data_IF_175127373459
#
_entry.id   IF_175127373459
#
_cell.length_a   1.000
_cell.length_b   1.000
_cell.length_c   1.000
_cell.angle_alpha   90.00
_cell.angle_beta   90.00
_cell.angle_gamma   90.00
#
_symmetry.space_group_name_H-M   'P 1'
#
loop_
_entity.id
_entity.type
_entity.pdbx_description
1 polymer ?
#
# COMPACT_ATOMS: atom_id res chain seq x y z
N UNK A 1 50.39 -28.89 -62.68
CA UNK A 1 49.57 -28.32 -63.11
C UNK A 1 49.91 -26.63 -62.17
N UNK A 2 49.46 -25.66 -62.24
CA UNK A 2 49.85 -24.34 -62.45
C UNK A 2 49.84 -23.98 -60.72
N UNK A 3 50.27 -23.09 -59.64
CA UNK A 3 50.77 -22.88 -58.79
C UNK A 3 50.30 -21.72 -57.77
N UNK A 4 50.63 -21.21 -56.70
CA UNK A 4 51.00 -20.26 -56.22
C UNK A 4 51.39 -20.31 -54.76
N UNK A 5 52.78 -20.00 -54.43
CA UNK A 5 53.31 -19.04 -54.01
C UNK A 5 52.81 -18.07 -52.43
N UNK A 6 53.68 -18.58 -51.79
CA UNK A 6 54.89 -17.51 -50.80
C UNK A 6 54.37 -16.67 -49.37
N UNK A 7 54.87 -17.04 -48.39
CA UNK A 7 56.15 -16.63 -47.85
C UNK A 7 55.76 -14.91 -46.78
N UNK A 8 56.08 -15.36 -45.58
CA UNK A 8 56.77 -14.13 -44.74
C UNK A 8 56.07 -12.55 -45.01
N UNK A 9 55.54 -12.18 -43.42
CA UNK A 9 56.11 -11.78 -42.47
C UNK A 9 55.70 -11.55 -41.15
N UNK A 10 56.75 -11.20 -40.15
CA UNK A 10 56.57 -10.42 -39.00
C UNK A 10 56.38 -9.37 -39.00
N UNK A 11 55.56 -8.82 -37.90
CA UNK A 11 55.77 -7.42 -36.74
C UNK A 11 54.00 -6.41 -37.76
N UNK A 12 53.55 -6.25 -36.77
CA UNK A 12 54.16 -5.18 -35.49
C UNK A 12 52.51 -4.86 -34.80
N UNK A 13 53.01 -5.09 -33.46
CA UNK A 13 51.89 -4.51 -32.54
C UNK A 13 51.37 -3.03 -33.15
N UNK A 14 49.96 -2.90 -31.96
CA UNK A 14 49.62 -1.84 -31.80
C UNK A 14 48.14 -1.85 -32.97
N UNK A 15 46.90 -2.17 -32.48
CA UNK A 15 45.84 -0.79 -32.38
C UNK A 15 44.51 -2.05 -31.52
N UNK A 16 45.23 -1.99 -30.31
CA UNK A 16 44.01 -1.43 -28.98
C UNK A 16 42.81 -0.58 -29.38
N UNK A 17 42.14 -0.60 -30.24
CA UNK A 17 41.28 0.86 -30.34
C UNK A 17 40.35 0.61 -29.39
N UNK A 18 40.65 1.10 -28.17
CA UNK A 18 40.08 1.37 -27.18
C UNK A 18 39.19 2.18 -27.39
N UNK A 19 37.63 1.69 -27.78
CA UNK A 19 36.42 2.45 -27.85
C UNK A 19 36.40 2.73 -26.55
N UNK A 20 36.55 4.26 -26.29
CA UNK A 20 36.08 4.66 -25.10
C UNK A 20 34.58 4.81 -25.57
N UNK A 21 33.18 3.99 -25.30
CA UNK A 21 31.82 4.21 -25.06
C UNK A 21 31.88 5.05 -24.24
N UNK A 22 31.88 6.39 -24.23
CA UNK A 22 31.58 7.08 -22.90
C UNK A 22 29.60 6.19 -22.61
N UNK A 23 30.30 5.78 -21.79
CA UNK A 23 28.72 5.42 -20.66
C UNK A 23 28.31 6.66 -19.96
N UNK A 24 27.53 6.94 -20.99
CA UNK A 24 26.74 7.53 -20.40
C UNK A 24 26.20 7.36 -18.79
N UNK A 25 26.76 8.20 -18.24
CA UNK A 25 26.14 8.05 -16.64
C UNK A 25 24.67 8.76 -16.88
N UNK A 26 23.97 7.73 -17.20
CA UNK A 26 22.70 8.10 -17.37
C UNK A 26 22.13 8.27 -15.54
N UNK A 27 21.16 9.01 -15.28
CA UNK A 27 21.11 9.90 -13.93
C UNK A 27 20.71 8.24 -13.41
N UNK A 28 22.12 7.53 -12.41
CA UNK A 28 21.86 7.03 -11.80
C UNK A 28 20.48 6.78 -10.54
N UNK A 29 20.46 8.00 -10.05
CA UNK A 29 19.23 8.10 -9.08
C UNK A 29 18.02 7.51 -9.02
N UNK A 30 17.55 7.44 -10.32
CA UNK A 30 15.98 6.86 -10.58
C UNK A 30 16.27 5.27 -10.30
N UNK A 31 17.26 4.32 -10.07
CA UNK A 31 16.94 3.09 -9.63
C UNK A 31 16.17 3.11 -8.88
N UNK A 32 15.19 2.40 -9.34
CA UNK A 32 14.01 1.29 -7.85
C UNK A 32 13.65 -0.43 -8.33
N UNK A 33 14.01 -0.86 -7.27
CA UNK A 33 14.33 -2.38 -6.97
C UNK A 33 13.07 -2.91 -7.80
N UNK A 34 13.33 -3.86 -7.86
CA UNK A 34 12.08 -4.69 -9.09
C UNK A 34 11.65 -5.70 -7.83
N UNK A 35 10.13 -5.98 -8.21
CA UNK A 35 9.45 -7.20 -6.99
C UNK A 35 9.82 -8.55 -7.70
N UNK A 36 9.96 -9.54 -6.80
CA UNK A 36 10.63 -11.49 -7.40
C UNK A 36 8.86 -11.75 -7.88
N UNK A 37 8.54 -13.20 -7.98
CA UNK A 37 7.52 -13.37 -8.58
C UNK A 37 6.40 -13.96 -7.39
N UNK A 38 7.06 -14.45 -6.48
CA UNK A 38 6.46 -14.43 -4.82
C UNK A 38 6.30 -13.37 -4.04
N UNK A 39 6.33 -12.42 -4.44
CA UNK A 39 6.18 -10.65 -3.96
C UNK A 39 7.68 -10.13 -3.21
N UNK A 40 7.51 -8.63 -2.96
CA UNK A 40 8.84 -8.59 -2.02
C UNK A 40 10.11 -8.28 -3.19
N UNK A 41 11.02 -7.35 -2.75
CA UNK A 41 12.20 -6.74 -3.74
C UNK A 41 13.29 -8.09 -3.83
N UNK A 42 13.59 -8.39 -5.17
CA UNK A 42 14.15 -9.62 -5.68
C UNK A 42 14.29 -9.89 -7.15
N UNK A 43 15.04 -10.91 -7.74
CA UNK A 43 15.38 -11.00 -8.61
C UNK A 43 13.90 -12.24 -9.94
N UNK A 44 13.64 -13.26 -10.07
CA UNK A 44 13.42 -13.69 -10.19
C UNK A 44 11.94 -14.68 -9.31
N UNK A 45 12.66 -15.56 -9.20
CA UNK A 45 12.54 -16.57 -7.72
C UNK A 45 12.66 -16.17 -6.70
N UNK A 46 14.15 -15.66 -6.46
CA UNK A 46 15.35 -15.41 -5.77
C UNK A 46 15.04 -14.13 -5.10
N UNK A 47 15.30 -13.74 -3.49
CA UNK A 47 15.15 -12.42 -2.98
C UNK A 47 16.35 -12.24 -3.00
N UNK A 48 16.47 -10.56 -2.80
CA UNK A 48 17.90 -9.69 -3.15
C UNK A 48 17.99 -9.16 -1.44
N UNK A 49 19.33 -8.65 -1.52
CA UNK A 49 19.30 -7.76 -0.61
C UNK A 49 18.77 -6.39 -0.48
N UNK A 50 18.70 -5.88 -1.54
CA UNK A 50 17.58 -4.55 -2.00
C UNK A 50 16.17 -4.40 -0.95
N UNK A 51 16.12 -3.05 -0.72
CA UNK A 51 15.03 -2.58 -0.10
C UNK A 51 14.63 -1.31 -0.90
N UNK A 52 12.75 -1.82 -1.07
CA UNK A 52 12.19 -0.25 -1.65
C UNK A 52 12.48 0.75 -0.67
N UNK A 53 11.32 2.21 -1.59
CA UNK A 53 11.27 3.18 -0.06
C UNK A 53 10.42 2.93 0.39
N UNK A 54 10.77 3.75 1.48
CA UNK A 54 9.53 3.24 3.00
C UNK A 54 8.08 4.05 2.30
N UNK A 55 7.26 3.57 2.79
CA UNK A 55 5.94 3.76 2.12
C UNK A 55 5.83 3.04 0.95
N UNK A 56 6.67 2.62 -0.42
CA UNK A 56 6.25 1.98 -1.43
C UNK A 56 5.16 0.98 -1.06
N UNK A 57 4.29 0.74 -1.74
CA UNK A 57 3.01 -0.19 -1.34
C UNK A 57 2.98 -0.85 -3.18
N UNK A 58 3.32 -2.06 -3.34
CA UNK A 58 2.64 -3.17 -4.38
C UNK A 58 1.81 -4.27 -4.49
N UNK A 59 1.61 -3.92 -5.62
CA UNK A 59 0.23 -5.18 -5.62
C UNK A 59 0.85 -5.81 -6.97
N UNK A 60 0.94 -7.51 -7.15
CA UNK A 60 1.02 -8.19 -7.73
C UNK A 60 0.61 -9.23 -8.23
N UNK A 61 0.66 -9.21 -9.48
CA UNK A 61 0.55 -10.78 -10.13
C UNK A 61 1.67 -11.08 -10.90
N UNK A 62 1.78 -12.95 -10.82
CA UNK A 62 2.70 -13.55 -11.95
C UNK A 62 2.38 -14.98 -12.05
N UNK A 63 2.23 -15.05 -13.45
CA UNK A 63 1.48 -16.84 -14.14
C UNK A 63 2.49 -17.06 -14.95
N UNK A 64 2.72 -18.66 -14.65
CA UNK A 64 3.19 -19.36 -15.37
C UNK A 64 2.12 -20.82 -15.30
N UNK A 65 2.69 -21.46 -15.84
CA UNK A 65 2.01 -23.05 -15.96
C UNK A 65 1.83 -24.08 -14.64
N UNK A 66 2.55 -23.69 -13.42
CA UNK A 66 2.99 -24.36 -12.47
C UNK A 66 1.86 -23.50 -11.60
N UNK A 67 1.85 -22.32 -11.53
CA UNK A 67 1.65 -21.42 -10.38
C UNK A 67 0.95 -19.52 -10.78
N UNK A 68 0.15 -19.24 -10.08
CA UNK A 68 -0.45 -17.94 -10.11
C UNK A 68 -0.23 -17.33 -8.97
N UNK A 69 0.67 -16.49 -8.74
CA UNK A 69 0.59 -15.91 -7.49
C UNK A 69 -0.14 -13.94 -7.97
N UNK A 70 -0.56 -14.46 -6.71
CA UNK A 70 -1.31 -12.64 -6.27
C UNK A 70 -1.27 -12.52 -5.40
N UNK A 71 -0.06 -10.99 -4.96
CA UNK A 71 0.88 -10.66 -4.45
C UNK A 71 0.74 -8.98 -3.80
N UNK A 72 1.13 -8.74 -2.40
CA UNK A 72 0.52 -7.44 -1.91
C UNK A 72 2.07 -7.68 -1.11
N UNK A 73 3.23 -6.78 -1.31
CA UNK A 73 4.18 -6.29 -0.47
C UNK A 73 4.14 -5.19 -0.39
N UNK A 74 4.57 -4.74 0.93
CA UNK A 74 5.06 -3.36 1.60
C UNK A 74 6.46 -3.11 2.35
N UNK A 75 6.84 -2.11 2.16
CA UNK A 75 8.46 -1.45 2.84
C UNK A 75 7.33 -0.29 3.43
N UNK A 76 6.90 -1.53 4.90
CA UNK A 76 6.48 -1.34 6.04
C UNK A 76 7.88 0.36 6.45
N UNK A 77 8.81 -0.45 6.73
CA UNK A 77 10.13 0.96 7.29
C UNK A 77 11.02 0.69 6.44
N UNK A 78 12.39 1.82 6.16
CA UNK A 78 13.22 1.74 5.33
C UNK A 78 14.03 0.17 5.61
N UNK A 79 13.84 -0.33 6.77
CA UNK A 79 14.49 -1.52 7.09
C UNK A 79 13.49 -2.86 7.08
N UNK A 80 12.38 -2.73 6.86
CA UNK A 80 11.22 -3.49 6.80
C UNK A 80 10.10 -3.77 5.74
N UNK A 81 10.53 -5.01 4.76
CA UNK A 81 9.69 -5.28 3.93
C UNK A 81 8.77 -6.90 3.89
N UNK A 82 7.63 -6.13 3.95
CA UNK A 82 6.45 -7.26 4.08
C UNK A 82 5.65 -7.61 3.18
N UNK A 83 5.27 -8.96 2.84
CA UNK A 83 4.64 -9.40 2.01
C UNK A 83 3.76 -10.27 1.73
N UNK A 84 1.98 -10.16 1.75
CA UNK A 84 1.45 -11.31 1.42
C UNK A 84 0.90 -12.06 0.31
N UNK A 85 0.70 -12.81 -0.08
CA UNK A 85 0.54 -13.66 -0.84
C UNK A 85 -0.60 -15.10 -1.03
N UNK A 86 -1.37 -14.57 -2.10
CA UNK A 86 -1.84 -16.09 -2.75
C UNK A 86 -1.30 -16.87 -3.79
N UNK A 87 -1.09 -17.96 -3.96
CA UNK A 87 -0.67 -19.19 -4.85
C UNK A 87 -1.39 -20.09 -5.39
N UNK A 88 -1.96 -20.12 -5.83
CA UNK A 88 -2.71 -20.78 -6.99
C UNK A 88 -2.15 -22.29 -7.69
N UNK A 89 -2.11 -23.51 -7.96
CA UNK A 89 -1.85 -24.60 -8.24
C UNK A 89 -2.61 -24.95 -9.53
N UNK A 90 -2.40 -24.68 -10.86
CA UNK A 90 -3.41 -24.90 -11.95
C UNK A 90 -3.52 -26.60 -12.58
N UNK A 91 -2.29 -27.27 -11.61
CA UNK A 91 -2.42 -28.84 -11.88
C UNK A 91 -3.34 -29.53 -10.58
N UNK A 92 -3.72 -28.55 -9.12
CA UNK A 92 -3.75 -29.04 -8.14
C UNK A 92 -5.32 -28.94 -8.26
N UNK A 93 -6.31 -29.28 -7.70
CA UNK A 93 -7.20 -29.18 -6.97
C UNK A 93 -7.72 -28.77 -5.48
N UNK A 94 -8.56 -27.59 -5.30
CA UNK A 94 -8.57 -27.15 -3.98
C UNK A 94 -8.86 -28.36 -3.09
N UNK A 95 -9.94 -29.40 -3.30
CA UNK A 95 -10.42 -30.48 -2.73
C UNK A 95 -10.38 -31.42 -3.98
N UNK A 96 -10.13 -32.96 -3.49
CA UNK A 96 -10.66 -34.00 -4.70
C UNK A 96 -12.43 -34.52 -4.99
N UNK A 97 -13.17 -33.70 -3.86
CA UNK A 97 -14.44 -33.99 -3.84
C UNK A 97 -14.92 -32.96 -4.44
N UNK A 98 -15.74 -33.17 -5.87
CA UNK A 98 -16.32 -32.52 -6.53
C UNK A 98 -17.56 -31.58 -5.89
N UNK A 99 -18.22 -32.06 -5.14
CA UNK A 99 -18.85 -31.71 -4.11
C UNK A 99 -18.50 -30.47 -3.12
N UNK A 100 -17.63 -30.56 -2.85
CA UNK A 100 -17.02 -29.09 -1.96
C UNK A 100 -16.19 -28.06 -2.70
N UNK A 101 -15.70 -28.46 -3.76
CA UNK A 101 -15.14 -27.14 -4.24
C UNK A 101 -14.80 -27.34 -5.64
N UNK A 102 -15.98 -28.18 -6.34
CA UNK A 102 -15.70 -27.81 -7.52
C UNK A 102 -14.58 -28.78 -8.44
N UNK A 103 -14.37 -27.48 -9.38
CA UNK A 103 -13.02 -27.06 -10.12
C UNK A 103 -11.75 -25.80 -9.37
N UNK A 104 -12.34 -25.40 -8.98
CA UNK A 104 -11.54 -24.42 -7.83
C UNK A 104 -9.88 -25.49 -7.39
N UNK A 105 -9.55 -24.59 -8.06
CA UNK A 105 -7.63 -24.90 -7.82
C UNK A 105 -7.19 -24.77 -6.37
N UNK A 106 -6.43 -25.68 -6.09
CA UNK A 106 -5.58 -25.31 -4.86
C UNK A 106 -5.06 -23.84 -4.54
N UNK A 107 -5.15 -23.09 -3.27
CA UNK A 107 -4.99 -22.08 -3.12
C UNK A 107 -3.98 -21.88 -2.09
N UNK A 108 -3.46 -21.58 -1.76
CA UNK A 108 -1.63 -21.32 -0.69
C UNK A 108 -1.87 -20.01 -0.56
N UNK A 109 -1.19 -19.82 1.26
CA UNK A 109 -1.77 -18.34 1.78
C UNK A 109 -0.67 -18.48 2.36
N UNK A 110 0.62 -17.08 2.24
CA UNK A 110 1.96 -16.82 2.35
C UNK A 110 2.01 -15.70 2.90
N UNK A 111 3.06 -15.58 4.32
CA UNK A 111 2.89 -14.05 4.63
C UNK A 111 4.85 -14.35 4.70
N UNK A 112 5.45 -13.46 4.07
CA UNK A 112 6.82 -13.09 4.08
C UNK A 112 7.44 -11.55 5.29
N UNK A 113 8.34 -11.75 5.73
CA UNK A 113 9.07 -10.66 5.46
C UNK A 113 10.54 -10.73 5.47
N UNK A 114 11.00 -9.42 5.07
CA UNK A 114 12.55 -9.28 5.08
C UNK A 114 13.18 -7.88 5.90
N UNK A 115 14.05 -8.00 6.78
CA UNK A 115 14.87 -6.90 7.48
C UNK A 115 15.81 -6.33 6.86
N UNK A 116 16.42 -5.56 6.23
CA UNK A 116 17.98 -4.72 6.39
C UNK A 116 18.59 -5.30 7.56
N UNK A 117 19.91 -5.34 7.18
CA UNK A 117 20.55 -5.83 8.44
C UNK A 117 21.93 -4.49 8.18
N UNK A 118 22.28 -4.31 6.91
CA UNK A 118 23.60 -3.37 6.51
C UNK A 118 22.85 -2.68 5.58
N UNK A 119 23.30 -1.57 5.47
CA UNK A 119 23.08 -0.18 3.83
C UNK A 119 24.24 -0.10 3.24
N UNK A 120 24.26 -0.54 1.87
CA UNK A 120 25.03 -0.76 0.82
C UNK A 120 25.95 0.83 1.10
N UNK A 121 27.61 0.59 1.71
CA UNK A 121 28.15 1.86 1.76
C UNK A 121 29.06 1.72 0.07
N UNK A 122 30.29 2.24 0.25
CA UNK A 122 31.21 1.92 -0.81
C UNK A 122 31.80 0.62 -0.36
N UNK A 123 32.03 0.10 0.79
CA UNK A 123 32.42 -1.15 0.86
C UNK A 123 31.61 -2.41 1.20
N UNK A 124 31.01 -2.08 1.47
CA UNK A 124 29.87 -3.23 1.95
C UNK A 124 29.15 -3.44 1.18
N UNK A 125 28.19 -4.61 0.99
CA UNK A 125 26.58 -4.25 0.29
C UNK A 125 25.36 -4.55 0.97
N UNK A 126 24.80 -4.02 1.04
CA UNK A 126 23.22 -4.17 1.46
C UNK A 126 22.96 -5.29 1.76
N UNK A 127 23.10 -6.13 3.40
CA UNK A 127 22.57 -6.96 3.40
C UNK A 127 20.97 -6.79 3.80
N UNK A 128 20.35 -7.93 4.18
CA UNK A 128 19.25 -8.34 4.45
C UNK A 128 19.14 -9.73 4.44
N UNK A 129 17.78 -10.04 5.60
CA UNK A 129 17.52 -11.43 6.10
C UNK A 129 16.53 -11.46 5.70
N UNK A 130 15.45 -12.46 5.81
CA UNK A 130 14.21 -12.95 5.61
C UNK A 130 13.78 -14.05 5.82
N UNK A 131 12.73 -14.57 6.27
CA UNK A 131 11.83 -15.44 5.99
C UNK A 131 10.26 -15.83 5.50
N UNK A 132 10.42 -16.25 4.06
CA UNK A 132 9.55 -16.78 3.54
C UNK A 132 8.57 -17.79 3.66
N UNK A 133 7.18 -17.15 4.01
CA UNK A 133 6.02 -18.49 4.29
C UNK A 133 5.92 -18.35 5.98
N UNK A 134 6.49 -17.69 6.95
CA UNK A 134 6.08 -17.87 8.13
C UNK A 134 4.83 -17.70 9.11
N UNK A 135 4.23 -17.57 8.02
CA UNK A 135 2.32 -17.66 8.93
C UNK A 135 1.69 -18.51 7.77
N UNK A 136 1.86 -19.30 6.73
CA UNK A 136 1.24 -19.98 5.67
C UNK A 136 1.01 -21.53 6.09
N UNK A 137 0.96 -22.54 4.62
CA UNK A 137 0.85 -23.84 5.54
C UNK A 137 2.00 -24.54 5.04
N UNK A 138 3.13 -23.71 4.98
CA UNK A 138 5.02 -23.99 4.93
C UNK A 138 5.31 -24.11 3.56
N UNK A 139 4.15 -24.40 2.62
CA UNK A 139 4.74 -25.00 1.26
C UNK A 139 6.30 -24.55 0.92
N UNK A 140 5.61 -23.41 0.79
CA UNK A 140 7.08 -22.18 0.11
C UNK A 140 8.17 -21.95 1.86
N UNK A 141 7.93 -22.68 2.74
CA UNK A 141 8.79 -22.37 3.63
C UNK A 141 9.98 -22.20 3.58
N UNK A 142 10.85 -20.55 3.66
CA UNK A 142 12.49 -20.89 3.25
C UNK A 142 12.35 -19.72 3.69
N UNK A 143 14.04 -19.71 4.45
CA UNK A 143 14.93 -18.13 4.69
C UNK A 143 15.84 -18.02 4.28
N UNK A 144 16.39 -16.97 3.87
CA UNK A 144 17.73 -16.60 3.00
C UNK A 144 18.13 -15.03 3.91
N UNK A 145 20.14 -15.25 3.73
CA UNK A 145 20.61 -14.50 3.73
C UNK A 145 20.87 -13.28 2.05
N UNK A 146 21.00 -12.33 2.08
CA UNK A 146 21.12 -11.87 0.67
C UNK A 146 21.94 -10.42 0.48
N UNK A 147 22.88 -10.57 0.26
CA UNK A 147 23.89 -9.65 -0.43
C UNK A 147 23.72 -8.76 -1.70
N UNK A 148 23.32 -7.87 -1.58
CA UNK A 148 23.27 -6.72 -3.12
C UNK A 148 24.58 -5.83 -2.87
N UNK A 149 25.09 -5.29 -4.16
CA UNK A 149 25.89 -4.38 -4.72
C UNK A 149 25.55 -4.09 -6.02
N UNK A 150 25.75 -2.80 -5.63
CA UNK A 150 26.01 -1.92 -7.16
C UNK A 150 27.11 -1.59 -7.65
N UNK A 151 27.07 -1.50 -9.14
CA UNK A 151 28.14 -1.53 -9.63
C UNK A 151 27.87 -0.34 -10.55
N UNK A 152 27.62 0.84 -10.89
CA UNK A 152 27.19 1.70 -11.98
C UNK A 152 25.85 1.10 -12.40
N UNK A 153 25.81 0.73 -13.67
CA UNK A 153 24.30 0.19 -14.08
C UNK A 153 23.89 -1.52 -13.96
N UNK A 154 24.80 -1.99 -12.36
CA UNK A 154 24.71 -3.55 -12.35
C UNK A 154 24.86 -3.80 -11.43
N UNK A 155 23.71 -4.58 -10.32
CA UNK A 155 22.99 -4.64 -9.10
C UNK A 155 23.52 -6.33 -9.00
N UNK A 156 24.53 -6.53 -7.97
CA UNK A 156 24.59 -7.94 -8.04
C UNK A 156 24.19 -8.84 -6.70
N UNK A 157 23.41 -10.03 -6.75
CA UNK A 157 23.38 -10.32 -5.58
C UNK A 157 23.51 -11.70 -5.38
N UNK A 158 24.46 -12.28 -4.12
CA UNK A 158 24.73 -13.41 -3.73
C UNK A 158 23.98 -13.42 -2.47
N UNK A 159 23.97 -15.10 -2.35
CA UNK A 159 22.40 -15.14 -1.22
C UNK A 159 22.88 -16.42 -0.78
N UNK A 160 22.51 -16.90 0.41
CA UNK A 160 22.17 -18.12 1.00
C UNK A 160 20.89 -18.89 1.13
N UNK A 161 20.06 -19.33 0.81
CA UNK A 161 19.14 -19.89 1.47
C UNK A 161 18.77 -21.69 1.78
N UNK A 162 17.67 -21.28 2.83
CA UNK A 162 17.25 -22.90 3.44
C UNK A 162 16.04 -23.18 3.26
N UNK A 163 15.02 -23.96 3.20
CA UNK A 163 13.78 -24.41 2.68
C UNK A 163 13.90 -24.55 1.28
N UNK A 164 12.39 -24.45 1.19
CA UNK A 164 12.19 -24.28 -0.01
C UNK A 164 13.72 -23.10 -1.30
N UNK A 165 13.40 -21.90 -0.54
CA UNK A 165 14.78 -20.93 -1.31
C UNK A 165 16.41 -22.08 -1.21
N UNK A 166 16.38 -22.99 -0.53
CA UNK A 166 17.89 -23.65 -0.62
C UNK A 166 17.51 -24.87 -0.86
N UNK A 167 16.44 -25.53 -1.63
CA UNK A 167 16.06 -26.83 -1.61
C UNK A 167 17.05 -27.65 -2.59
N UNK A 168 17.92 -26.82 -3.18
CA UNK A 168 18.71 -27.70 -4.02
C UNK A 168 20.00 -27.99 -3.33
N UNK A 169 20.48 -27.65 -2.46
CA UNK A 169 21.33 -28.15 -0.81
C UNK A 169 23.15 -28.25 -1.52
N UNK A 170 23.25 -27.23 -2.93
CA UNK A 170 24.67 -27.11 -2.85
C UNK A 170 25.22 -27.09 -2.40
N UNK A 171 25.38 -26.48 -0.55
CA UNK A 171 26.34 -26.20 0.06
C UNK A 171 25.73 -26.98 1.36
N UNK A 172 26.99 -27.15 2.15
CA UNK A 172 26.81 -27.65 3.39
C UNK A 172 26.17 -26.06 4.33
N UNK A 173 24.92 -26.71 4.97
CA UNK A 173 25.13 -25.42 6.08
C UNK A 173 25.22 -24.60 7.15
N UNK A 174 26.42 -23.48 6.68
CA UNK A 174 27.77 -23.15 7.67
C UNK A 174 26.96 -23.08 9.23
N UNK A 175 25.62 -22.93 9.93
CA UNK A 175 25.16 -22.58 10.89
C UNK A 175 25.03 -23.73 11.62
N UNK A 176 25.64 -25.25 10.65
CA UNK A 176 25.56 -26.94 11.51
C UNK A 176 27.35 -27.05 11.82
N UNK A 177 27.66 -26.11 11.73
CA UNK A 177 29.45 -25.79 11.99
C UNK A 177 28.96 -25.28 13.87
N UNK A 178 28.22 -24.36 13.74
CA UNK A 178 27.85 -23.87 14.79
C UNK A 178 27.05 -24.49 15.92
N UNK A 179 26.19 -25.70 15.25
CA UNK A 179 25.72 -26.43 16.95
C UNK A 179 24.46 -27.19 15.81
N UNK A 180 25.00 -28.77 16.73
CA UNK A 180 24.07 -29.74 15.68
C UNK A 180 22.77 -29.60 15.22
N UNK A 181 21.93 -28.84 16.02
CA UNK A 181 20.35 -28.63 16.39
C UNK A 181 19.96 -28.07 14.73
N UNK A 182 21.17 -27.48 14.25
CA UNK A 182 21.01 -26.53 12.77
C UNK A 182 20.93 -27.16 11.49
N UNK A 183 21.43 -28.79 11.97
CA UNK A 183 22.09 -29.61 10.43
C UNK A 183 20.79 -30.17 10.15
N UNK A 184 19.53 -30.42 10.44
CA UNK A 184 18.14 -31.09 10.11
C UNK A 184 17.08 -30.49 10.82
N UNK A 185 16.65 -30.30 9.32
CA UNK A 185 15.04 -29.61 8.94
C UNK A 185 14.41 -30.42 9.49
N UNK A 186 12.98 -30.18 10.98
CA UNK A 186 11.87 -31.12 11.10
C UNK A 186 11.20 -31.07 9.98
N UNK A 187 11.11 -32.36 9.41
CA UNK A 187 9.18 -32.49 8.32
C UNK A 187 8.16 -32.20 8.20
N UNK A 188 7.98 -31.85 9.96
CA UNK A 188 6.65 -31.86 10.40
C UNK A 188 6.13 -30.29 10.29
N UNK A 189 4.86 -29.58 9.59
CA UNK A 189 4.08 -28.64 9.94
C UNK A 189 3.37 -28.46 10.87
N UNK A 190 3.29 -27.11 11.67
CA UNK A 190 2.47 -27.58 13.08
C UNK A 190 0.95 -27.39 11.75
N UNK A 191 0.69 -28.46 11.97
CA UNK A 191 -0.72 -28.42 10.50
C UNK A 191 -1.78 -27.46 10.94
N UNK A 192 -1.82 -26.38 10.73
CA UNK A 192 -3.16 -25.33 10.60
C UNK A 192 -2.28 -24.60 10.30
N UNK A 193 -2.77 -23.59 8.93
CA UNK A 193 -2.00 -22.45 8.11
C UNK A 193 -2.66 -21.32 9.42
N UNK A 194 -1.46 -20.07 10.04
CA UNK A 194 -1.72 -19.57 10.74
C UNK A 194 -0.37 -19.61 11.93
N UNK A 195 0.27 -20.80 12.33
CA UNK A 195 0.77 -20.78 13.37
C UNK A 195 2.29 -20.81 12.18
N UNK A 196 3.24 -20.14 13.24
CA UNK A 196 4.65 -20.07 13.34
C UNK A 196 5.79 -21.24 13.37
N UNK A 197 6.40 -21.84 12.35
CA UNK A 197 7.71 -22.79 13.37
C UNK A 197 9.00 -22.11 13.22
N UNK A 198 9.15 -21.35 14.26
CA UNK A 198 10.49 -21.09 14.44
C UNK A 198 11.50 -21.97 14.60
N UNK A 199 10.54 -23.50 14.64
CA UNK A 199 11.87 -24.34 15.03
C UNK A 199 12.80 -24.76 13.71
N UNK A 200 11.83 -24.57 12.40
CA UNK A 200 12.75 -24.86 11.42
C UNK A 200 13.54 -23.82 10.95
N UNK A 201 13.31 -22.84 11.28
CA UNK A 201 14.45 -21.61 10.76
C UNK A 201 16.25 -21.77 10.37
N UNK A 202 16.32 -21.97 9.09
CA UNK A 202 17.91 -22.20 8.98
C UNK A 202 18.64 -23.86 9.35
N UNK A 203 17.63 -24.69 9.38
CA UNK A 203 18.03 -26.09 9.28
C UNK A 203 17.81 -26.36 8.28
N UNK A 204 18.77 -27.50 7.96
CA UNK A 204 19.03 -27.93 7.38
C UNK A 204 20.18 -28.37 5.86
N UNK A 205 20.06 -28.74 4.94
CA UNK A 205 20.92 -28.44 3.58
C UNK A 205 20.49 -26.78 3.86
N UNK A 206 21.73 -26.38 2.57
CA UNK A 206 21.57 -25.14 2.16
C UNK A 206 21.99 -24.50 0.99
N UNK A 207 21.41 -23.56 -0.30
CA UNK A 207 21.80 -23.70 -0.87
C UNK A 207 22.37 -22.12 -1.57
N UNK A 208 23.46 -21.88 -2.44
CA UNK A 208 23.93 -20.50 -2.51
C UNK A 208 22.71 -20.26 -3.81
N UNK A 209 22.24 -19.20 -3.97
CA UNK A 209 21.96 -18.38 -4.70
C UNK A 209 22.73 -16.94 -5.37
N UNK A 210 21.86 -16.38 -6.66
CA UNK A 210 22.76 -15.26 -6.88
C UNK A 210 22.05 -14.74 -8.07
N UNK A 211 22.85 -13.70 -8.68
CA UNK A 211 22.47 -13.19 -9.98
C UNK A 211 22.47 -11.49 -10.24
N UNK A 212 22.17 -10.94 -11.43
CA UNK A 212 22.55 -9.86 -11.67
C UNK A 212 21.22 -9.27 -12.45
N UNK A 213 21.25 -7.68 -11.68
CA UNK A 213 20.28 -6.49 -12.97
C UNK A 213 20.86 -5.89 -13.42
N UNK A 214 20.38 -5.67 -14.53
CA UNK A 214 21.48 -4.56 -15.89
C UNK A 214 20.61 -3.83 -15.98
N UNK A 215 20.89 -2.64 -15.60
CA UNK A 215 19.97 -1.21 -16.30
C UNK A 215 20.36 -1.25 -17.78
N UNK A 216 19.76 -1.08 -18.88
CA UNK A 216 20.46 -0.89 -20.30
C UNK A 216 20.04 0.30 -20.53
N UNK A 217 20.58 0.94 -21.68
CA UNK A 217 21.09 2.93 -21.69
C UNK A 217 19.35 3.04 -22.02
N UNK A 218 18.46 1.92 -21.96
CA UNK A 218 16.71 2.34 -22.54
C UNK A 218 16.61 2.18 -21.10
N UNK A 219 16.24 3.10 -20.30
CA UNK A 219 15.78 3.42 -18.88
C UNK A 219 14.62 2.19 -18.08
N UNK A 220 13.78 2.50 -19.42
CA UNK A 220 12.35 1.67 -19.22
C UNK A 220 12.54 -0.28 -18.98
N UNK A 221 14.09 -0.28 -19.75
CA UNK A 221 14.22 -1.79 -19.53
C UNK A 221 15.71 -2.30 -18.76
N UNK A 222 14.71 -3.34 -18.09
CA UNK A 222 16.03 -4.02 -16.80
C UNK A 222 16.44 -5.46 -17.46
N UNK A 223 17.59 -6.13 -17.86
CA UNK A 223 17.33 -7.49 -18.07
C UNK A 223 18.27 -8.22 -16.80
N UNK A 224 17.59 -9.53 -16.57
CA UNK A 224 18.09 -10.17 -14.94
C UNK A 224 18.54 -11.73 -15.15
N UNK A 225 19.53 -11.93 -14.72
CA UNK A 225 20.47 -13.35 -14.76
C UNK A 225 20.30 -13.78 -13.06
N UNK A 226 19.70 -15.15 -13.18
CA UNK A 226 19.45 -15.65 -11.74
C UNK A 226 20.10 -17.20 -12.32
N UNK A 227 21.04 -17.44 -10.68
CA UNK A 227 21.30 -18.46 -10.21
C UNK A 227 19.98 -19.00 -9.14
N UNK A 228 19.73 -20.10 -9.35
CA UNK A 228 18.07 -20.43 -8.64
C UNK A 228 18.98 -21.09 -7.22
N UNK A 229 18.19 -20.90 -6.46
CA UNK A 229 18.27 -21.90 -4.70
C UNK A 229 17.80 -23.09 -4.74
N UNK A 230 16.13 -23.63 -5.89
CA UNK A 230 15.65 -24.04 -5.86
C UNK A 230 16.02 -25.32 -7.07
N UNK A 231 14.97 -26.29 -6.33
CA UNK A 231 15.23 -27.73 -7.17
C UNK A 231 14.11 -28.43 -7.56
N UNK A 232 12.82 -27.51 -7.22
CA UNK A 232 11.09 -27.73 -7.65
C UNK A 232 10.63 -29.58 -7.48
N UNK A 233 11.89 -30.00 -6.57
CA UNK A 233 11.35 -31.39 -6.69
C UNK A 233 10.67 -32.11 -5.38
N UNK A 234 10.02 -30.80 -4.77
CA UNK A 234 9.29 -31.03 -3.47
C UNK A 234 8.22 -30.40 -3.52
N UNK A 235 7.73 -29.48 -4.70
CA UNK A 235 7.04 -28.20 -5.40
C UNK A 235 5.61 -28.85 -5.10
N UNK A 236 4.47 -28.56 -4.68
CA UNK A 236 3.25 -28.75 -4.52
C UNK A 236 2.52 -29.40 -5.96
N UNK A 237 2.64 -28.81 -6.93
CA UNK A 237 2.43 -29.91 -8.70
C UNK A 237 3.11 -30.65 -8.68
N UNK A 238 4.32 -31.00 -8.36
CA UNK A 238 4.72 -32.27 -8.41
C UNK A 238 4.28 -33.48 -7.48
N UNK A 239 4.64 -32.96 -6.21
CA UNK A 239 4.18 -33.80 -5.21
C UNK A 239 2.94 -34.38 -5.19
N UNK A 240 1.77 -33.56 -5.46
CA UNK A 240 0.64 -33.39 -5.31
C UNK A 240 -0.60 -34.15 -6.29
N UNK A 241 0.12 -33.80 -7.74
CA UNK A 241 -0.49 -34.04 -9.19
C UNK A 241 0.56 -34.49 -9.79
N UNK A 242 1.78 -34.99 -9.38
CA UNK A 242 3.10 -35.57 -10.39
C UNK A 242 3.33 -35.18 -11.44
N UNK A 243 2.94 -33.79 -11.60
CA UNK A 243 3.22 -32.72 -12.62
C UNK A 243 4.77 -32.71 -12.92
N UNK A 244 5.40 -32.94 -14.30
CA UNK A 244 7.13 -32.54 -14.51
C UNK A 244 7.09 -31.49 -14.20
N UNK A 245 8.37 -31.21 -13.01
CA UNK A 245 8.58 -29.73 -12.54
C UNK A 245 10.18 -29.68 -12.82
N UNK A 246 10.63 -31.34 -13.64
CA UNK A 246 12.49 -31.00 -13.74
C UNK A 246 13.13 -29.70 -13.80
N UNK A 247 14.14 -29.49 -12.91
CA UNK A 247 14.97 -28.84 -13.30
C UNK A 247 15.82 -28.69 -14.39
N UNK A 248 15.67 -28.33 -15.62
CA UNK A 248 16.45 -28.56 -16.80
C UNK A 248 17.94 -27.73 -16.33
N UNK A 249 17.60 -26.71 -16.22
CA UNK A 249 18.69 -25.40 -15.81
C UNK A 249 18.68 -25.14 -14.38
N UNK A 250 19.74 -24.64 -13.69
CA UNK A 250 19.51 -23.54 -12.38
C UNK A 250 19.28 -22.28 -12.76
N UNK A 251 19.52 -21.95 -14.01
CA UNK A 251 19.92 -19.99 -14.30
C UNK A 251 17.91 -19.88 -15.09
N UNK A 252 18.10 -19.12 -14.36
CA UNK A 252 16.84 -18.11 -14.68
C UNK A 252 17.24 -16.97 -15.62
N UNK A 253 16.39 -16.35 -16.69
CA UNK A 253 16.79 -15.23 -17.52
C UNK A 253 15.76 -14.51 -17.52
N UNK A 254 15.23 -13.02 -17.18
CA UNK A 254 14.47 -12.19 -17.37
C UNK A 254 14.50 -10.80 -17.84
N UNK A 255 13.48 -10.15 -18.23
CA UNK A 255 12.94 -8.84 -18.50
C UNK A 255 12.19 -8.17 -17.87
N UNK A 256 12.57 -7.07 -16.99
CA UNK A 256 11.34 -5.83 -16.54
C UNK A 256 11.49 -4.51 -17.56
N UNK A 257 10.31 -4.00 -17.62
CA UNK A 257 9.77 -3.05 -18.52
C UNK A 257 9.20 -2.16 -17.83
N UNK A 258 9.73 -0.96 -17.27
CA UNK A 258 9.07 0.05 -15.89
C UNK A 258 8.46 0.58 -17.04
N UNK A 259 6.93 0.98 -16.43
CA UNK A 259 5.68 1.63 -16.68
C UNK A 259 5.37 2.77 -16.04
N UNK A 260 6.24 4.00 -16.30
CA UNK A 260 6.46 5.26 -15.57
C UNK A 260 6.56 5.03 -14.00
N UNK A 261 5.73 5.35 -13.42
CA UNK A 261 6.38 5.30 -12.21
C UNK A 261 5.27 4.72 -10.99
N UNK A 262 4.44 3.96 -12.40
CA UNK A 262 3.17 3.71 -11.60
C UNK A 262 2.93 1.74 -11.88
N UNK A 263 4.02 0.99 -12.26
CA UNK A 263 3.93 0.01 -12.78
C UNK A 263 5.09 -0.57 -13.59
N UNK A 264 5.51 -2.06 -13.28
CA UNK A 264 6.04 -3.25 -13.90
C UNK A 264 5.53 -4.13 -14.98
N UNK A 265 6.09 -4.22 -15.59
CA UNK A 265 5.93 -5.34 -16.74
C UNK A 265 7.34 -6.42 -17.08
N UNK A 266 7.01 -7.98 -16.54
CA UNK A 266 7.83 -8.91 -16.72
C UNK A 266 7.34 -10.04 -17.39
N UNK A 267 8.30 -10.59 -17.77
CA UNK A 267 8.65 -11.73 -18.47
C UNK A 267 9.93 -12.42 -18.16
N UNK A 268 10.17 -13.71 -18.20
CA UNK A 268 11.36 -14.52 -17.47
C UNK A 268 10.59 -16.18 -17.78
N UNK A 269 12.25 -16.39 -18.48
CA UNK A 269 12.40 -18.22 -18.83
C UNK A 269 13.12 -18.76 -17.71
N UNK A 270 12.41 -19.66 -17.09
CA UNK A 270 13.05 -19.88 -16.01
C UNK A 270 12.90 -21.56 -15.78
N UNK A 271 13.56 -22.45 -15.31
CA UNK A 271 14.40 -23.67 -15.27
C UNK A 271 14.57 -24.12 -15.98
N UNK A 272 14.57 -24.06 -17.47
CA UNK A 272 14.90 -24.13 -19.09
C UNK A 272 13.66 -24.66 -19.24
N UNK A 273 12.51 -24.30 -19.24
CA UNK A 273 11.06 -24.72 -19.74
C UNK A 273 10.22 -23.78 -19.72
N UNK A 274 10.20 -22.99 -18.68
CA UNK A 274 9.01 -22.79 -18.08
C UNK A 274 9.00 -20.96 -18.38
N UNK A 275 8.29 -20.77 -19.15
CA UNK A 275 7.72 -19.31 -19.74
C UNK A 275 6.98 -18.52 -18.28
N UNK A 276 7.29 -17.41 -17.36
CA UNK A 276 6.16 -16.86 -16.79
C UNK A 276 6.42 -14.95 -16.47
N UNK A 277 5.01 -14.69 -17.19
CA UNK A 277 4.51 -13.35 -16.80
C UNK A 277 4.55 -12.67 -15.89
N UNK A 278 4.46 -11.58 -15.73
CA UNK A 278 4.14 -10.56 -14.51
C UNK A 278 3.71 -9.41 -14.88
N UNK A 279 3.03 -8.76 -13.70
CA UNK A 279 2.52 -7.38 -13.56
C UNK A 279 2.76 -6.88 -12.11
N UNK A 280 3.53 -6.01 -11.67
CA UNK A 280 3.58 -4.99 -10.55
C UNK A 280 2.66 -3.39 -10.39
N UNK A 281 2.20 -2.90 -9.86
CA UNK A 281 1.43 -1.49 -9.30
C UNK A 281 2.37 -0.97 -8.23
N UNK A 282 2.64 -0.11 -8.50
CA UNK A 282 3.49 0.64 -7.31
C UNK A 282 2.49 1.75 -7.01
N UNK A 283 2.45 2.46 -5.47
CA UNK A 283 2.01 3.66 -5.08
C UNK A 283 3.07 3.65 -3.41
N UNK A 284 3.48 5.04 -3.56
CA UNK A 284 3.59 5.05 -1.96
C UNK A 284 3.16 6.11 -0.75
N UNK A 285 2.87 5.45 -0.16
CA UNK A 285 1.39 6.13 0.92
C UNK A 285 2.68 7.10 1.81
N UNK A 286 3.75 7.53 1.32
CA UNK A 286 4.57 8.58 2.00
C UNK A 286 3.86 9.83 0.96
N UNK A 287 4.04 9.62 -0.42
CA UNK A 287 3.68 10.36 -1.35
C UNK A 287 2.66 10.61 -1.74
N UNK A 288 1.37 10.24 -1.36
CA UNK A 288 0.16 10.36 -1.50
C UNK A 288 -0.36 11.46 -0.66
N UNK A 289 -0.76 12.33 -1.55
CA UNK A 289 -1.78 14.02 -1.38
C UNK A 289 -3.30 13.00 -1.41
N UNK A 290 -4.38 13.64 -0.46
CA UNK A 290 -5.21 13.83 -0.81
C UNK A 290 -6.12 15.00 -1.46
N UNK A 291 -7.00 14.98 -2.68
CA UNK A 291 -6.67 15.49 -3.29
C UNK A 291 -8.59 16.19 -2.73
N UNK A 292 -8.32 17.07 -2.24
CA UNK A 292 -10.15 17.80 -1.66
C UNK A 292 -10.43 18.36 -2.94
N UNK A 293 -11.49 18.13 -3.41
CA UNK A 293 -12.00 19.61 -4.02
C UNK A 293 -12.94 20.43 -2.93
N UNK A 294 -12.47 21.51 -2.30
CA UNK A 294 -13.37 21.87 -1.47
C UNK A 294 -13.77 23.41 -1.74
N UNK A 295 -14.79 23.98 -1.13
CA UNK A 295 -15.66 25.40 -1.69
C UNK A 295 -14.31 26.51 -0.88
N UNK A 296 -14.48 27.39 -2.08
CA UNK A 296 -13.78 28.33 -1.40
C UNK A 296 -14.00 29.21 -0.14
N UNK A 297 -13.21 29.58 1.09
CA UNK A 297 -12.85 30.06 1.95
C UNK A 297 -14.18 31.38 2.02
N UNK A 298 -15.01 32.04 2.53
CA UNK A 298 -16.11 33.19 2.29
C UNK A 298 -14.98 34.13 2.77
N UNK A 299 -14.96 35.37 1.97
CA UNK A 299 -14.02 36.21 2.32
C UNK A 299 -14.93 37.38 3.77
N UNK A 300 -14.30 37.67 4.31
CA UNK A 300 -14.32 38.36 5.81
C UNK A 300 -14.67 39.73 5.21
N UNK A 301 -15.68 40.13 5.36
CA UNK A 301 -16.59 41.74 4.66
C UNK A 301 -16.88 42.42 6.35
N UNK A 302 -16.65 43.81 6.51
CA UNK A 302 -16.77 44.49 7.54
C UNK A 302 -18.07 44.82 8.59
N UNK A 303 -18.94 45.00 7.44
CA UNK A 303 -20.23 45.40 7.25
C UNK A 303 -20.81 44.22 6.90
N UNK A 304 -22.49 44.04 7.60
CA UNK A 304 -23.21 43.30 6.91
C UNK A 304 -23.65 43.47 5.79
N UNK A 305 -24.16 42.27 4.74
CA UNK A 305 -24.32 42.14 3.60
C UNK A 305 -26.03 42.12 3.40
N UNK A 306 -26.59 41.36 4.45
CA UNK A 306 -28.07 40.57 3.97
C UNK A 306 -28.19 40.11 6.07
N UNK A 307 -29.10 40.30 6.52
CA UNK A 307 -29.66 39.78 7.64
C UNK A 307 -30.81 37.86 7.75
N UNK A 308 -30.12 37.73 6.12
CA UNK A 308 -30.95 36.37 5.66
C UNK A 308 -30.38 34.80 6.34
N UNK A 309 -30.47 35.20 7.59
CA UNK A 309 -30.59 33.74 8.91
C UNK A 309 -30.35 32.47 7.96
N UNK A 310 -31.52 32.38 7.03
CA UNK A 310 -31.57 31.03 6.76
C UNK A 310 -30.37 30.78 5.57
N UNK A 311 -29.81 32.01 4.60
CA UNK A 311 -28.92 31.56 3.66
C UNK A 311 -27.60 31.73 4.36
N UNK A 312 -27.20 32.16 6.00
CA UNK A 312 -26.36 31.81 6.71
C UNK A 312 -26.60 30.22 7.16
N UNK A 313 -27.21 29.49 7.47
CA UNK A 313 -27.94 28.23 7.89
C UNK A 313 -27.01 27.30 6.73
N UNK A 314 -27.49 28.01 5.41
CA UNK A 314 -27.58 26.64 4.28
C UNK A 314 -25.71 26.91 3.59
N UNK A 315 -24.89 28.23 4.05
CA UNK A 315 -24.08 28.07 4.01
C UNK A 315 -22.84 27.68 5.24
N UNK A 316 -23.38 27.63 6.35
CA UNK A 316 -22.65 26.63 7.71
C UNK A 316 -22.89 25.14 7.27
N UNK A 317 -24.07 24.71 6.62
CA UNK A 317 -23.95 23.76 6.16
C UNK A 317 -22.77 23.14 4.95
N UNK A 318 -22.62 23.90 3.64
CA UNK A 318 -22.22 23.86 3.26
C UNK A 318 -20.68 24.23 2.71
N UNK A 319 -20.48 25.61 3.36
CA UNK A 319 -18.84 25.88 3.26
C UNK A 319 -18.55 25.29 4.69
N UNK A 320 -18.92 25.91 5.66
CA UNK A 320 -18.30 25.40 7.34
C UNK A 320 -18.53 24.28 7.54
N UNK A 321 -19.24 23.50 6.89
CA UNK A 321 -19.52 22.09 7.58
C UNK A 321 -20.35 21.66 8.55
N UNK A 322 -21.42 22.64 9.49
CA UNK A 322 -21.87 22.68 10.34
C UNK A 322 -23.60 22.00 9.92
N UNK A 323 -23.22 20.37 9.69
CA UNK A 323 -24.59 19.55 9.66
C UNK A 323 -25.69 19.41 10.92
N UNK A 324 -26.85 19.49 10.24
CA UNK A 324 -28.08 19.48 11.08
C UNK A 324 -28.13 20.76 12.16
N UNK A 325 -27.65 22.53 11.64
CA UNK A 325 -27.65 23.16 12.11
C UNK A 325 -28.86 23.82 12.92
N UNK A 326 -28.56 24.61 13.53
CA UNK A 326 -29.45 25.54 14.26
C UNK A 326 -28.90 27.13 14.73
N UNK A 327 -29.41 28.43 14.04
CA UNK A 327 -29.23 29.29 14.42
C UNK A 327 -30.15 30.23 15.23
N UNK A 328 -29.37 30.96 16.47
CA UNK A 328 -30.56 31.44 17.55
C UNK A 328 -30.02 33.08 17.63
N UNK A 329 -30.90 34.05 17.80
CA UNK A 329 -29.94 35.23 18.17
C UNK A 329 -30.35 36.26 19.69
N UNK A 330 -29.73 36.10 20.35
CA UNK A 330 -30.01 36.44 21.50
C UNK A 330 -28.91 37.75 22.19
N UNK A 331 -29.90 39.03 22.30
CA UNK A 331 -28.96 40.55 22.20
C UNK A 331 -28.15 40.64 21.11
N UNK A 332 -26.78 40.83 21.63
CA UNK A 332 -25.70 41.19 21.28
C UNK A 332 -25.17 39.73 20.83
N UNK A 333 -25.90 38.67 20.40
CA UNK A 333 -25.06 37.15 20.67
C UNK A 333 -25.59 36.51 19.63
N UNK A 334 -24.95 35.62 18.67
CA UNK A 334 -25.39 34.55 17.94
C UNK A 334 -24.97 33.65 18.00
N UNK A 335 -25.96 32.11 18.38
CA UNK A 335 -25.66 30.92 19.04
C UNK A 335 -25.86 29.74 17.72
N UNK A 336 -24.74 29.25 17.08
CA UNK A 336 -25.02 28.24 16.10
C UNK A 336 -24.40 27.21 17.28
N UNK A 337 -25.82 25.86 16.69
CA UNK A 337 -25.29 24.58 17.02
C UNK A 337 -25.64 24.00 15.97
N UNK A 338 -24.84 22.78 16.10
CA UNK A 338 -24.20 21.74 14.45
C UNK A 338 -23.72 20.89 14.82
N UNK A 339 -23.59 19.90 13.86
CA UNK A 339 -22.23 19.02 13.71
C UNK A 339 -21.36 18.87 12.78
N UNK A 340 -19.95 19.13 13.14
CA UNK A 340 -19.32 19.16 12.14
C UNK A 340 -18.51 18.21 11.45
N UNK A 341 -18.90 17.92 10.05
CA UNK A 341 -18.96 16.94 9.47
C UNK A 341 -18.00 16.66 8.27
N UNK A 342 -17.37 18.37 7.54
CA UNK A 342 -16.60 18.25 7.00
C UNK A 342 -15.22 18.52 7.38
N UNK A 343 -14.58 19.29 8.09
CA UNK A 343 -13.16 19.66 9.02
C UNK A 343 -13.02 18.80 9.62
N UNK A 344 -11.88 18.10 9.41
CA UNK A 344 -10.92 17.46 10.93
C UNK A 344 -10.37 18.34 11.84
N UNK A 345 -9.79 19.36 10.96
CA UNK A 345 -9.18 20.56 11.60
C UNK A 345 -10.73 21.61 12.05
N UNK A 346 -10.68 21.52 13.55
CA UNK A 346 -11.79 22.74 14.13
C UNK A 346 -11.40 24.04 14.21
N UNK A 347 -10.41 24.05 13.56
CA UNK A 347 -10.30 26.02 13.64
C UNK A 347 -10.29 26.60 11.67
N UNK A 348 -10.19 25.63 11.18
CA UNK A 348 -10.51 25.48 9.77
C UNK A 348 -12.28 25.84 9.77
N UNK A 349 -12.75 24.93 10.56
CA UNK A 349 -14.24 25.16 10.26
C UNK A 349 -15.20 26.36 11.19
N UNK A 350 -13.97 26.63 12.11
CA UNK A 350 -14.88 27.63 13.08
C UNK A 350 -14.93 29.33 12.30
N UNK A 351 -13.30 29.28 11.59
CA UNK A 351 -13.01 30.47 11.07
C UNK A 351 -13.77 30.49 9.72
N UNK A 352 -14.62 29.31 9.07
CA UNK A 352 -15.41 29.38 7.83
C UNK A 352 -16.27 30.13 8.27
N UNK A 353 -17.10 29.36 9.18
CA UNK A 353 -18.03 29.61 10.45
C UNK A 353 -18.64 31.08 10.72
N UNK A 354 -17.09 31.77 11.37
CA UNK A 354 -17.11 33.28 11.51
C UNK A 354 -16.96 33.99 10.31
N UNK A 355 -16.52 33.49 9.58
CA UNK A 355 -16.40 34.19 8.21
C UNK A 355 -18.13 34.53 7.65
N UNK A 356 -19.07 33.40 7.58
CA UNK A 356 -20.53 33.40 7.39
C UNK A 356 -21.05 33.54 8.19
N UNK A 357 -20.93 33.91 9.30
CA UNK A 357 -21.65 34.90 10.16
C UNK A 357 -21.62 35.87 10.58
N UNK A 358 -20.11 36.65 10.40
CA UNK A 358 -19.83 38.16 9.92
C UNK A 358 -20.95 38.48 9.02
N UNK A 359 -20.58 37.71 7.91
CA UNK A 359 -21.34 38.47 6.37
C UNK A 359 -22.66 38.88 6.65
N UNK A 360 -23.53 38.04 7.80
CA UNK A 360 -25.17 37.52 7.99
C UNK A 360 -25.51 38.52 9.50
N UNK A 361 -24.55 38.91 10.25
CA UNK A 361 -25.37 39.46 11.52
C UNK A 361 -25.16 40.69 11.50
N UNK A 362 -25.62 41.49 11.67
CA UNK A 362 -26.20 42.64 12.17
C UNK A 362 -25.00 43.65 13.19
N UNK A 363 -24.91 44.75 12.70
CA UNK A 363 -23.75 45.50 13.75
C UNK A 363 -23.46 45.68 15.15
N UNK A 364 -24.99 45.46 15.83
CA UNK A 364 -25.12 44.82 16.89
C UNK A 364 -24.71 43.91 17.79
N UNK A 365 -24.18 42.73 17.12
CA UNK A 365 -23.65 41.23 17.52
C UNK A 365 -22.13 41.26 17.70
N UNK A 366 -21.69 41.11 18.89
CA UNK A 366 -20.56 41.38 19.35
C UNK A 366 -20.36 39.96 19.03
N UNK A 367 -20.51 39.05 19.63
CA UNK A 367 -20.04 37.36 20.18
C UNK A 367 -20.83 37.07 18.42
N UNK A 368 -20.01 35.20 18.73
CA UNK A 368 -20.58 34.13 17.98
C UNK A 368 -20.40 33.10 18.99
N UNK A 369 -21.13 32.33 19.25
CA UNK A 369 -20.99 31.10 20.50
C UNK A 369 -21.48 29.91 19.27
N UNK A 370 -20.32 29.70 18.98
CA UNK A 370 -20.36 27.84 18.23
C UNK A 370 -20.66 26.99 19.12
N UNK A 371 -21.54 25.34 19.33
CA UNK A 371 -21.59 24.94 19.80
C UNK A 371 -21.95 23.04 18.99
N UNK A 372 -20.23 22.84 19.29
CA UNK A 372 -20.12 21.43 18.65
C UNK A 372 -21.44 20.41 19.12
N UNK A 373 -22.15 19.85 18.39
CA UNK A 373 -22.72 18.52 19.10
C UNK A 373 -22.47 17.28 18.29
N UNK A 374 -22.87 16.39 18.52
CA UNK A 374 -23.37 14.65 18.12
C UNK A 374 -24.42 14.36 18.81
N UNK A 375 -24.96 13.82 17.57
CA UNK A 375 -26.34 13.10 17.58
C UNK A 375 -27.24 13.67 18.24
N UNK A 376 -27.32 14.97 18.46
CA UNK A 376 -28.32 16.41 19.42
C UNK A 376 -27.72 16.31 20.77
N UNK A 377 -26.07 15.77 21.14
CA UNK A 377 -25.59 15.86 22.77
C UNK A 377 -24.59 17.24 21.81
N UNK A 378 -24.72 18.21 22.96
CA UNK A 378 -23.79 19.01 22.83
C UNK A 378 -22.05 18.82 23.41
N UNK A 379 -21.16 19.10 23.00
CA UNK A 379 -20.03 18.51 23.25
C UNK A 379 -19.33 19.49 23.88
N UNK A 380 -18.93 20.41 23.03
CA UNK A 380 -18.37 22.19 23.34
C UNK A 380 -18.74 23.36 22.75
N UNK A 381 -18.19 24.26 23.48
CA UNK A 381 -19.08 25.78 23.01
C UNK A 381 -17.74 26.24 22.44
N UNK A 382 -17.40 27.00 21.21
CA UNK A 382 -16.26 28.03 21.00
C UNK A 382 -17.09 29.75 20.91
N UNK A 383 -16.34 30.16 21.93
CA UNK A 383 -16.92 31.91 21.71
C UNK A 383 -15.88 32.41 21.18
N UNK A 384 -16.66 33.39 20.00
CA UNK A 384 -15.60 34.17 18.94
C UNK A 384 -15.86 35.23 19.57
N UNK A 385 -14.90 36.74 19.52
CA UNK A 385 -15.66 37.72 19.48
C UNK A 385 -15.37 38.21 18.07
N UNK A 386 -16.57 39.13 17.58
CA UNK A 386 -16.87 39.20 16.44
C UNK A 386 -15.38 40.62 15.41
N UNK A 387 -15.02 41.42 16.44
CA UNK A 387 -14.43 42.40 16.50
C UNK A 387 -13.10 42.48 16.18
N UNK A 388 -12.72 41.66 16.76
CA UNK A 388 -10.78 40.59 17.37
C UNK A 388 -11.36 39.94 16.13
N UNK A 389 -11.94 38.78 15.41
CA UNK A 389 -12.24 37.78 14.97
C UNK A 389 -11.87 38.91 13.40
N UNK A 390 -13.07 39.93 13.04
CA UNK A 390 -12.99 40.65 11.89
C UNK A 390 -11.00 41.51 11.74
N UNK A 391 -10.46 41.85 12.77
CA UNK A 391 -9.40 42.31 12.65
C UNK A 391 -8.75 41.45 12.44
N UNK A 392 -8.60 40.33 12.96
CA UNK A 392 -7.63 39.29 12.70
C UNK A 392 -7.51 38.62 11.31
N UNK A 393 -8.72 38.94 10.68
CA UNK A 393 -9.10 38.32 9.44
C UNK A 393 -8.45 39.02 8.23
N UNK A 394 -8.53 40.08 8.63
CA UNK A 394 -8.32 41.19 7.75
C UNK A 394 -6.77 41.92 7.75
N UNK A 395 -5.98 40.58 8.80
CA UNK A 395 -4.31 41.85 9.16
C UNK A 395 -4.30 43.03 9.44
N UNK A 396 -5.10 43.22 10.15
CA UNK A 396 -5.77 44.64 10.43
C UNK A 396 -4.70 44.90 11.89
N UNK A 397 -4.10 43.61 12.40
CA UNK A 397 -3.13 43.74 13.58
C UNK A 397 -1.58 42.50 13.69
N UNK A 398 -0.55 43.10 13.86
CA UNK A 398 0.55 42.06 13.71
C UNK A 398 0.13 41.59 14.44
N UNK A 399 0.85 39.92 14.59
CA UNK A 399 0.70 38.67 15.52
C UNK A 399 -0.74 38.48 15.96
N UNK A 400 -1.92 38.91 15.67
CA UNK A 400 -3.41 38.23 15.96
C UNK A 400 -3.79 37.75 14.46
N UNK A 401 -3.74 36.01 14.77
CA UNK A 401 -5.22 35.16 13.88
C UNK A 401 -5.95 34.87 14.32
N UNK A 402 -6.75 34.62 13.15
CA UNK A 402 -7.89 34.28 13.18
C UNK A 402 -8.70 33.06 14.44
N UNK A 403 -7.45 32.29 14.38
CA UNK A 403 -7.34 30.90 15.62
C UNK A 403 -7.03 31.56 17.15
N UNK A 404 -6.43 32.70 16.93
CA UNK A 404 -6.26 33.37 18.20
C UNK A 404 -7.20 33.63 18.72
N UNK A 405 -8.55 34.10 18.85
CA UNK A 405 -9.55 34.88 18.74
C UNK A 405 -10.66 33.77 19.60
N UNK A 406 -10.16 32.43 19.04
CA UNK A 406 -11.35 31.66 19.46
C UNK A 406 -10.97 30.76 21.08
N UNK A 407 -11.80 31.84 21.93
CA UNK A 407 -12.56 30.84 23.15
C UNK A 407 -12.53 29.74 22.96
N UNK A 408 -11.87 28.42 23.18
CA UNK A 408 -12.76 26.88 22.85
C UNK A 408 -12.52 26.07 24.28
N UNK A 409 -13.49 25.18 23.94
CA UNK A 409 -13.94 24.13 24.79
C UNK A 409 -14.11 24.89 26.30
N UNK A 410 -15.39 25.42 25.81
CA UNK A 410 -15.96 26.03 27.28
C UNK A 410 -16.92 25.11 27.17
N UNK A 411 -18.11 24.95 28.30
CA UNK A 411 -18.83 24.11 28.66
C UNK A 411 -20.10 24.50 27.97
N UNK A 412 -20.77 23.83 27.24
CA UNK A 412 -22.03 24.41 26.44
C UNK A 412 -23.40 25.30 27.49
N UNK A 413 -23.19 26.47 27.34
CA UNK A 413 -24.08 27.26 28.32
C UNK A 413 -25.74 26.58 27.64
N UNK A 414 -26.63 26.23 28.08
CA UNK A 414 -28.21 26.07 28.19
C UNK A 414 -28.89 27.24 27.86
N UNK A 415 -28.87 28.35 26.36
CA UNK A 415 -29.26 29.30 26.48
C UNK A 415 -30.64 29.34 25.83
N UNK A 416 -31.51 29.70 26.39
CA UNK A 416 -32.84 29.46 25.52
C UNK A 416 -33.54 30.98 24.81
N UNK A 417 -33.11 30.89 23.99
CA UNK A 417 -33.15 31.75 23.07
C UNK A 417 -34.11 31.18 21.72
N UNK A 418 -34.82 32.18 20.98
CA UNK A 418 -35.62 31.65 19.83
C UNK A 418 -34.62 31.35 18.32
N UNK A 419 -35.12 30.51 18.06
CA UNK A 419 -34.21 30.26 17.14
C UNK A 419 -34.76 30.82 15.67
N UNK A 420 -33.76 31.65 14.91
CA UNK A 420 -34.04 32.28 13.68
C UNK A 420 -33.74 31.51 12.44
N UNK A 421 -33.68 30.67 12.28
CA UNK A 421 -32.69 29.82 11.20
C UNK A 421 -32.21 28.28 11.52
N UNK A 422 -32.77 27.10 10.26
CA UNK A 422 -31.97 26.46 10.44
C UNK A 422 -31.67 25.09 9.50
N UNK A 423 -31.02 24.07 9.17
CA UNK A 423 -30.82 23.39 8.09
C UNK A 423 -31.46 22.04 8.75
N UNK A 424 -32.02 21.59 9.59
CA UNK A 424 -32.31 20.06 10.00
C UNK A 424 -33.07 19.78 8.72
N UNK A 425 -32.85 18.46 8.65
CA UNK A 425 -33.37 17.91 7.87
C UNK A 425 -34.13 16.79 8.71
N UNK A 426 -35.49 16.55 8.73
CA UNK A 426 -35.90 15.93 9.40
C UNK A 426 -36.10 14.23 9.15
N UNK A 427 -36.08 14.12 7.78
CA UNK A 427 -35.77 12.90 6.81
C UNK A 427 -34.49 12.70 5.95
N UNK A 428 -34.02 11.86 6.58
CA UNK A 428 -32.55 11.70 5.70
C UNK A 428 -32.83 10.26 5.36
N UNK A 429 -32.46 9.84 3.51
CA UNK A 429 -32.21 8.54 2.74
C UNK A 429 -31.40 8.46 2.07
N UNK A 430 -30.90 6.81 1.86
CA UNK A 430 -30.10 6.92 0.45
C UNK A 430 -29.98 5.96 0.02
N UNK A 431 -29.26 5.71 -0.85
CA UNK A 431 -29.27 4.39 -1.36
C UNK A 431 -26.97 3.99 -1.60
N UNK A 432 -26.76 3.07 -0.51
CA UNK A 432 -25.65 2.93 -0.99
C UNK A 432 -25.57 1.26 -1.10
N UNK A 433 -24.50 1.83 -2.62
CA UNK A 433 -23.86 0.55 -3.39
C UNK A 433 -23.16 -0.46 -2.16
N UNK A 434 -22.90 -1.86 -2.17
CA UNK A 434 -22.34 -2.71 -0.90
C UNK A 434 -21.39 -3.80 -2.33
N UNK A 435 -20.54 -4.02 -1.78
CA UNK A 435 -19.82 -4.82 -2.14
C UNK A 435 -18.95 -5.57 -1.14
N UNK A 436 -19.61 -6.92 -0.81
CA UNK A 436 -18.82 -8.21 -0.19
C UNK A 436 -17.93 -8.57 -0.71
N UNK A 437 -16.68 -9.04 -0.53
CA UNK A 437 -15.69 -9.76 -0.82
C UNK A 437 -15.35 -10.90 -0.29
N UNK A 438 -14.73 -11.89 -0.65
CA UNK A 438 -14.23 -13.13 0.02
C UNK A 438 -12.90 -14.02 -1.05
N UNK A 439 -11.55 -13.95 -0.47
CA UNK A 439 -10.46 -14.30 -1.22
C UNK A 439 -10.14 -15.21 -0.91
N UNK A 440 -9.57 -16.43 -1.44
CA UNK A 440 -9.29 -17.84 -1.02
C UNK A 440 -10.32 -18.94 -0.80
N UNK A 441 -11.22 -18.57 -0.71
CA UNK A 441 -12.07 -19.88 -0.56
C UNK A 441 -11.86 -21.07 -1.11
N UNK A 442 -12.51 -22.55 -0.41
CA UNK A 442 -13.25 -23.78 -0.72
C UNK A 442 -13.51 -23.65 -1.90
N UNK A 443 -14.87 -22.66 -1.86
CA UNK A 443 -15.80 -23.01 -3.19
C UNK A 443 -15.46 -22.58 -4.25
N UNK A 444 -14.75 -21.52 -4.09
CA UNK A 444 -14.29 -20.31 -5.27
C UNK A 444 -13.04 -19.47 -4.67
N UNK A 445 -11.90 -19.47 -5.69
CA UNK A 445 -11.32 -18.32 -5.53
C UNK A 445 -11.50 -17.05 -4.74
N UNK A 446 -12.83 -16.54 -5.86
CA UNK A 446 -13.12 -15.26 -5.42
C UNK A 446 -14.72 -15.30 -5.21
N UNK A 447 -15.22 -14.98 -4.23
CA UNK A 447 -16.22 -14.95 -4.11
C UNK A 447 -16.70 -13.18 -4.04
N UNK A 448 -17.84 -12.57 -4.37
CA UNK A 448 -18.36 -11.85 -4.20
C UNK A 448 -19.44 -11.48 -4.17
N UNK A 449 -20.86 -10.17 -3.22
CA UNK A 449 -21.67 -10.18 -3.63
C UNK A 449 -21.88 -8.71 -3.40
N UNK A 450 -22.49 -8.44 -4.66
CA UNK A 450 -23.06 -6.70 -5.19
C UNK A 450 -24.27 -6.15 -4.65
N UNK A 451 -24.41 -5.81 -3.92
CA UNK A 451 -25.76 -5.66 -3.10
C UNK A 451 -26.62 -3.71 -3.14
N UNK A 452 -27.14 -3.43 -2.70
CA UNK A 452 -28.24 -2.08 -2.44
C UNK A 452 -28.71 -1.85 -0.96
N UNK A 453 -28.01 -1.10 0.07
CA UNK A 453 -28.90 -1.03 0.79
C UNK A 453 -29.42 0.89 0.56
N UNK A 454 -30.52 0.21 1.03
CA UNK A 454 -31.88 1.54 1.36
C UNK A 454 -31.64 1.65 2.33
N UNK A 455 -31.33 2.99 2.87
CA UNK A 455 -31.50 3.62 4.45
C UNK A 455 -32.80 4.77 4.36
N UNK A 456 -33.60 4.70 5.02
CA UNK A 456 -34.24 5.58 5.73
C UNK A 456 -34.52 6.01 7.22
N UNK A 457 -34.21 7.29 7.64
CA UNK A 457 -34.18 8.10 8.76
C UNK A 457 -34.90 9.31 9.32
N UNK A 458 -35.88 8.91 10.20
CA UNK A 458 -36.59 10.55 10.66
C UNK A 458 -36.43 10.56 11.69
N UNK A 459 -36.05 11.91 11.97
CA UNK A 459 -35.78 12.83 13.75
C UNK A 459 -37.81 13.30 13.95
N UNK A 460 -38.06 12.66 14.73
CA UNK A 460 -39.12 12.50 15.33
C UNK A 460 -38.81 13.84 16.39
N UNK A 461 -38.21 14.12 16.66
CA UNK A 461 -37.54 15.37 18.09
C UNK A 461 -36.48 15.53 17.45
N UNK A 462 -35.30 16.64 18.02
CA UNK A 462 -33.93 16.59 17.84
C UNK A 462 -33.31 16.31 18.81
N UNK A 463 -33.96 15.05 19.64
CA UNK A 463 -33.11 14.22 20.32
C UNK A 463 -34.07 12.49 20.00
N UNK A 464 -34.86 11.81 18.83
CA UNK A 464 -35.60 10.67 18.83
C UNK A 464 -35.61 10.89 17.07
N UNK A 465 -34.61 9.93 17.03
CA UNK A 465 -34.62 9.47 15.84
C UNK A 465 -35.58 7.70 15.32
N UNK A 466 -36.20 7.71 14.61
CA UNK A 466 -36.68 6.87 13.90
C UNK A 466 -35.73 6.12 12.41
N UNK A 467 -34.85 5.09 12.61
CA UNK A 467 -34.23 4.50 11.50
C UNK A 467 -34.63 3.27 10.88
N UNK A 468 -34.26 2.73 9.70
CA UNK A 468 -34.77 1.54 9.32
C UNK A 468 -33.98 1.24 7.73
N UNK A 469 -33.27 0.20 7.46
CA UNK A 469 -32.84 -0.08 6.34
C UNK A 469 -32.94 -1.40 5.60
N UNK A 470 -32.72 -1.46 4.31
CA UNK A 470 -33.08 -2.67 3.40
C UNK A 470 -32.20 -3.04 3.04
N UNK A 471 -31.19 -3.77 2.75
CA UNK A 471 -30.73 -4.72 2.18
C UNK A 471 -31.22 -5.69 1.04
N UNK A 472 -30.51 -5.19 -0.54
CA UNK A 472 -31.21 -6.08 -1.33
C UNK A 472 -29.66 -6.85 -1.99
N UNK A 473 -29.43 -7.63 -2.29
CA UNK A 473 -28.42 -8.57 -2.87
C UNK A 473 -28.96 -8.72 -4.30
N UNK A 474 -27.89 -8.06 -5.22
CA UNK A 474 -28.30 -8.29 -6.60
C UNK A 474 -27.69 -9.10 -7.72
N UNK A 475 -26.59 -9.66 -7.57
CA UNK A 475 -25.74 -10.32 -7.60
C UNK A 475 -25.09 -11.20 -6.74
N UNK A 476 -24.64 -12.51 -6.32
CA UNK A 476 -23.50 -13.21 -6.21
C UNK A 476 -23.02 -14.28 -6.84
#
# INVERSE_FOLDING_TARGET
MKPQYSSFLISSLSLISVSYASIALGNTNDWKPSQMDFGGTGLMQMPSGRMAEEGEFNIGVSFNNDYHHYVASMQVMPWLDATIRYTRLPDVLYNSNPDYSGDNLYTDKGMDFKVRLIEESYWLPETSIGVRDFGGTGMFDGEFVAATKRFGNLDFTLGIGWGYIGQSGNVSNPVCKISDRFCNRPSDFKDNGGMVDFERWFKGPAALYGGIEYQTPYEPLRIKIEYDGNDYSEDGPQVRANSDMTQHTPWNIGMNYRLGDWGDAKISYQRGDTLTLGFNFYTNFNHMKASWLDTPKPKVQAAPTSNDWQQASIELLHNAGYQQNTIAVSNTKVIVTGEQVKYRDKDEALERAAAVLTHYASDDITEFHIIEQNNGVALTETIINREDYISAANYNQLGLTPQSTFDKYQEPTPTFSSIVAQSIKHWDYGLSPSLQQSLGGPEAFYLFSLGLSAHSNYWLTPKLELGGAIYINIID
#
